data_IF_295803712338
#
_entry.id   IF_295803712338
#
_cell.length_a   1.000
_cell.length_b   1.000
_cell.length_c   1.000
_cell.angle_alpha   90.00
_cell.angle_beta   90.00
_cell.angle_gamma   90.00
#
_symmetry.space_group_name_H-M   'P 1'
#
loop_
_entity.id
_entity.type
_entity.pdbx_description
1 polymer ?
#
# COMPACT_ATOMS: atom_id res chain seq x y z
N UNK A 1 -24.29 24.20 -5.92
CA UNK A 1 -25.03 23.34 -6.78
C UNK A 1 -24.16 22.93 -8.29
N UNK A 2 -23.69 23.60 -8.87
CA UNK A 2 -22.38 23.17 -9.72
C UNK A 2 -21.63 22.35 -9.01
N UNK A 3 -21.24 22.78 -7.92
CA UNK A 3 -19.96 21.66 -7.37
C UNK A 3 -20.65 19.92 -7.18
N UNK A 4 -22.16 20.27 -6.80
CA UNK A 4 -22.45 18.83 -6.13
C UNK A 4 -22.75 18.27 -7.74
N UNK A 5 -23.39 19.38 -8.69
CA UNK A 5 -23.51 18.33 -10.05
C UNK A 5 -22.00 17.79 -11.01
N UNK A 6 -20.70 18.69 -10.75
CA UNK A 6 -19.86 17.47 -10.93
C UNK A 6 -18.99 16.79 -10.15
N UNK A 7 -19.55 16.57 -8.91
CA UNK A 7 -19.40 15.72 -8.11
C UNK A 7 -20.32 14.42 -8.66
N UNK A 8 -21.70 14.38 -9.27
CA UNK A 8 -22.18 13.88 -9.62
C UNK A 8 -21.69 12.90 -10.87
N UNK A 9 -21.37 14.13 -11.51
CA UNK A 9 -20.88 13.78 -13.06
C UNK A 9 -19.50 12.64 -13.30
N UNK A 10 -18.35 12.96 -12.19
CA UNK A 10 -17.46 12.56 -12.35
C UNK A 10 -17.36 11.08 -11.85
N UNK A 11 -18.50 10.46 -11.22
CA UNK A 11 -19.05 9.51 -10.72
C UNK A 11 -20.14 8.66 -11.42
N UNK A 12 -20.84 8.96 -12.39
CA UNK A 12 -21.53 8.37 -13.25
C UNK A 12 -20.19 7.26 -14.28
N UNK A 13 -19.31 7.57 -14.28
CA UNK A 13 -18.67 7.00 -15.50
C UNK A 13 -18.56 5.27 -14.64
N UNK A 14 -17.91 4.86 -13.53
CA UNK A 14 -17.91 3.78 -12.81
C UNK A 14 -19.12 2.96 -12.35
N UNK A 15 -20.21 3.82 -12.01
CA UNK A 15 -21.36 3.64 -12.08
C UNK A 15 -21.87 1.91 -12.31
N UNK A 16 -22.04 2.10 -13.96
CA UNK A 16 -22.47 0.82 -14.39
C UNK A 16 -22.05 -0.22 -14.41
N UNK A 17 -20.46 0.10 -14.16
CA UNK A 17 -19.15 -0.86 -13.57
C UNK A 17 -19.95 -1.51 -12.56
N UNK A 18 -20.11 -1.03 -11.39
CA UNK A 18 -19.86 -1.34 -10.30
C UNK A 18 -21.48 -2.09 -9.80
N UNK A 19 -22.24 -1.36 -10.70
CA UNK A 19 -23.93 -2.15 -11.18
C UNK A 19 -23.70 -3.48 -11.47
N UNK A 20 -23.11 -3.99 -12.55
CA UNK A 20 -22.71 -5.15 -13.41
C UNK A 20 -21.80 -6.03 -12.45
N UNK A 21 -20.66 -5.51 -12.19
CA UNK A 21 -20.08 -6.54 -11.13
C UNK A 21 -20.69 -6.69 -9.67
N UNK A 22 -21.61 -6.20 -8.90
CA UNK A 22 -22.97 -6.27 -8.00
C UNK A 22 -23.92 -7.57 -8.64
N UNK A 23 -24.29 -7.87 -10.11
CA UNK A 23 -25.13 -7.98 -10.14
C UNK A 23 -24.12 -9.41 -10.82
N UNK A 24 -22.78 -9.64 -11.38
CA UNK A 24 -22.51 -10.53 -11.82
C UNK A 24 -21.38 -11.43 -11.06
N UNK A 25 -20.69 -10.62 -10.22
CA UNK A 25 -19.80 -11.28 -9.17
C UNK A 25 -20.80 -12.55 -8.27
N UNK A 26 -20.39 -13.44 -8.49
CA UNK A 26 -21.28 -14.63 -7.95
C UNK A 26 -20.89 -14.99 -6.30
N UNK A 27 -21.42 -14.83 -5.53
CA UNK A 27 -21.54 -14.67 -4.28
C UNK A 27 -21.22 -16.54 -3.59
N UNK A 28 -20.25 -16.96 -4.66
CA UNK A 28 -19.23 -17.98 -4.71
C UNK A 28 -18.59 -18.08 -2.93
N UNK A 29 -19.51 -18.86 -2.46
CA UNK A 29 -19.13 -19.45 -0.81
C UNK A 29 -17.58 -20.05 -1.02
N UNK A 30 -16.31 -19.55 -0.93
CA UNK A 30 -15.41 -20.20 -1.52
C UNK A 30 -14.98 -21.94 -0.51
N UNK A 31 -14.90 -22.61 -1.15
CA UNK A 31 -15.06 -24.22 -0.55
C UNK A 31 -13.43 -24.19 0.18
N UNK A 32 -12.52 -23.70 0.21
CA UNK A 32 -11.36 -22.85 0.95
C UNK A 32 -11.26 -22.24 1.37
N UNK A 33 -10.44 -21.99 2.94
CA UNK A 33 -10.47 -20.43 2.97
C UNK A 33 -9.99 -19.57 2.44
N UNK A 34 -10.94 -18.17 2.74
CA UNK A 34 -11.01 -17.15 2.15
C UNK A 34 -9.29 -16.90 2.46
N UNK A 35 -8.40 -16.26 1.68
CA UNK A 35 -7.19 -15.44 1.63
C UNK A 35 -7.20 -14.09 1.28
N UNK A 36 -6.97 -12.86 2.32
CA UNK A 36 -7.29 -11.60 2.61
C UNK A 36 -5.84 -11.16 2.28
N UNK A 37 -5.43 -10.71 1.35
CA UNK A 37 -3.95 -9.94 1.16
C UNK A 37 -4.60 -8.91 1.38
N UNK A 38 -3.53 -7.69 2.34
CA UNK A 38 -3.68 -6.53 2.61
C UNK A 38 -2.74 -5.99 2.13
N UNK A 39 -2.17 -4.94 1.56
CA UNK A 39 -1.26 -3.31 1.26
C UNK A 39 -1.63 -2.05 1.77
N UNK A 40 -0.88 -1.69 2.29
CA UNK A 40 -0.95 -0.34 2.16
C UNK A 40 -0.01 0.25 1.50
N UNK A 41 -1.32 1.52 0.50
CA UNK A 41 0.18 1.94 -0.73
C UNK A 41 0.06 3.41 0.39
N UNK A 42 1.10 3.78 0.87
CA UNK A 42 1.36 5.09 1.76
C UNK A 42 2.34 6.39 0.93
N UNK A 43 1.00 7.15 0.74
CA UNK A 43 1.65 8.39 -0.01
C UNK A 43 2.77 8.96 1.12
N UNK A 44 3.74 8.35 1.18
CA UNK A 44 4.92 8.91 2.26
C UNK A 44 5.50 10.08 1.78
N UNK A 45 4.85 11.74 1.70
CA UNK A 45 5.13 12.57 1.92
C UNK A 45 5.85 13.52 3.14
N UNK A 46 7.09 13.46 3.11
CA UNK A 46 7.85 14.10 4.49
C UNK A 46 7.38 15.89 4.64
N UNK A 47 7.47 16.20 3.46
CA UNK A 47 7.15 17.76 3.59
C UNK A 47 5.71 18.25 3.34
N UNK A 48 4.93 17.70 3.50
CA UNK A 48 3.54 17.93 3.04
C UNK A 48 3.11 18.83 4.61
N UNK A 49 2.03 19.78 4.28
CA UNK A 49 1.73 20.45 5.81
C UNK A 49 0.28 20.45 5.59
N UNK A 50 -0.69 21.21 6.75
CA UNK A 50 -1.81 21.32 6.47
C UNK A 50 -2.17 22.25 5.13
N UNK A 51 -1.01 23.30 5.21
CA UNK A 51 -1.52 24.71 4.27
C UNK A 51 -0.76 24.15 2.97
N UNK A 52 -0.45 23.20 2.25
CA UNK A 52 0.17 22.82 1.00
C UNK A 52 1.03 23.61 0.64
N UNK A 53 2.40 23.52 1.90
CA UNK A 53 3.23 24.38 2.27
C UNK A 53 4.21 23.19 2.44
N UNK A 54 6.01 23.07 1.99
CA UNK A 54 6.46 22.29 2.44
C UNK A 54 7.04 22.66 3.79
N UNK A 55 7.35 21.50 4.43
CA UNK A 55 7.77 22.15 5.85
C UNK A 55 9.51 22.00 5.69
N UNK A 56 10.03 22.15 6.52
CA UNK A 56 11.58 22.68 6.45
C UNK A 56 12.27 21.15 7.30
N UNK A 57 13.56 20.54 6.62
CA UNK A 57 13.96 19.62 7.11
C UNK A 57 14.25 19.11 7.52
N UNK A 58 14.44 19.91 9.18
CA UNK A 58 14.07 19.66 10.55
C UNK A 58 12.75 18.90 11.03
N UNK A 59 12.10 19.85 10.31
CA UNK A 59 10.30 19.10 10.52
C UNK A 59 9.96 17.93 9.74
N UNK A 60 10.71 17.54 8.90
CA UNK A 60 10.82 16.42 8.22
C UNK A 60 11.33 14.98 8.99
N UNK A 61 12.71 15.41 9.24
CA UNK A 61 13.75 14.77 9.85
C UNK A 61 12.97 14.10 11.11
N UNK A 62 12.18 15.25 12.18
CA UNK A 62 11.22 14.98 13.01
C UNK A 62 10.10 14.36 13.36
N UNK A 63 9.06 14.49 11.77
CA UNK A 63 8.10 12.99 11.45
C UNK A 63 8.61 12.21 11.36
N UNK A 64 10.00 11.96 10.53
CA UNK A 64 9.78 10.25 10.23
C UNK A 64 10.62 9.95 11.85
N UNK A 65 11.58 10.44 12.35
CA UNK A 65 11.40 9.76 13.79
C UNK A 65 10.51 9.30 14.60
N UNK A 66 9.68 10.13 14.54
CA UNK A 66 8.44 10.19 15.36
C UNK A 66 7.64 8.57 14.49
N UNK A 67 7.36 8.56 14.08
CA UNK A 67 6.97 7.56 12.86
C UNK A 67 7.62 6.00 12.74
N UNK A 68 8.91 6.41 12.76
CA UNK A 68 10.08 5.05 12.95
C UNK A 68 9.78 4.29 14.81
N UNK A 69 9.61 5.49 15.05
CA UNK A 69 9.52 5.00 16.55
C UNK A 69 8.27 4.85 17.21
N UNK A 70 7.01 5.45 16.37
CA UNK A 70 5.62 4.57 17.16
C UNK A 70 4.58 4.14 16.25
N UNK A 71 5.15 3.79 15.08
CA UNK A 71 4.45 2.80 14.04
C UNK A 71 4.54 1.04 14.29
N UNK A 72 5.95 0.96 15.09
CA UNK A 72 6.22 -0.19 15.31
C UNK A 72 5.45 -0.63 16.84
N UNK A 73 5.29 -0.02 17.54
CA UNK A 73 4.67 0.21 19.00
C UNK A 73 3.50 -0.23 18.65
N UNK A 74 2.95 0.42 17.28
CA UNK A 74 1.40 0.08 17.03
C UNK A 74 1.02 -1.11 16.49
N UNK A 75 2.31 -1.53 15.73
CA UNK A 75 1.24 -2.42 14.43
C UNK A 75 2.13 -3.95 15.18
N UNK A 76 3.18 -3.84 15.90
CA UNK A 76 3.64 -4.98 16.35
C UNK A 76 3.21 -6.00 17.12
N UNK A 77 2.18 -5.59 17.91
CA UNK A 77 1.44 -6.64 19.09
C UNK A 77 0.99 -7.28 18.25
N UNK A 78 0.48 -7.39 16.63
CA UNK A 78 -0.82 -8.30 15.84
C UNK A 78 0.02 -8.43 14.67
N UNK A 79 0.28 -9.86 14.60
CA UNK A 79 0.73 -10.40 13.48
C UNK A 79 -0.21 -11.26 13.12
N UNK A 80 -0.38 -11.47 11.33
CA UNK A 80 -1.04 -12.45 10.55
C UNK A 80 -1.25 -13.66 10.49
N UNK A 81 -1.70 -14.06 9.36
CA UNK A 81 -1.56 -15.54 9.79
C UNK A 81 0.01 -16.34 8.82
N UNK A 82 0.52 -15.41 8.48
CA UNK A 82 1.86 -15.77 8.41
C UNK A 82 2.82 -15.41 9.51
N UNK A 83 3.01 -14.58 10.46
CA UNK A 83 3.29 -14.13 11.10
C UNK A 83 3.93 -12.56 10.74
N UNK A 84 3.60 -12.35 10.21
CA UNK A 84 4.38 -10.72 9.41
C UNK A 84 3.37 -9.87 10.42
N UNK A 85 3.78 -8.63 10.83
CA UNK A 85 3.01 -7.10 11.57
C UNK A 85 2.29 -6.34 10.50
N UNK A 86 1.51 -5.48 10.38
CA UNK A 86 1.16 -4.82 9.35
C UNK A 86 2.80 -3.99 8.69
N UNK A 87 2.94 -3.87 7.82
CA UNK A 87 4.10 -3.42 6.72
C UNK A 87 3.21 -2.58 5.58
N UNK A 88 3.70 -0.94 5.68
CA UNK A 88 3.88 0.21 4.39
C UNK A 88 4.15 -0.05 3.36
N UNK A 89 4.00 -0.07 2.31
CA UNK A 89 4.82 0.42 1.01
C UNK A 89 4.82 2.10 1.17
N UNK A 90 5.57 2.57 1.30
CA UNK A 90 6.26 3.69 1.52
C UNK A 90 6.48 4.42 0.07
N UNK A 91 5.25 4.98 -0.74
CA UNK A 91 5.32 5.42 -1.72
C UNK A 91 6.11 7.01 -1.30
N UNK A 92 7.20 7.40 -1.36
CA UNK A 92 8.21 8.09 -1.41
C UNK A 92 7.86 8.93 -2.68
N UNK A 93 8.06 10.86 -2.42
CA UNK A 93 7.98 11.39 -3.62
C UNK A 93 9.20 11.79 -4.21
N UNK A 94 9.40 11.41 -5.64
CA UNK A 94 10.22 11.83 -6.21
C UNK A 94 10.86 13.10 -5.92
N UNK A 95 9.86 14.37 -6.52
CA UNK A 95 10.50 15.56 -6.22
C UNK A 95 11.03 16.32 -4.55
N UNK A 96 10.51 15.16 -3.80
CA UNK A 96 10.95 15.53 -1.92
C UNK A 96 12.04 14.48 -2.19
N UNK A 97 13.12 14.07 -2.58
CA UNK A 97 14.15 13.16 -2.21
C UNK A 97 15.13 13.94 -1.45
N UNK A 98 15.34 13.60 -0.43
CA UNK A 98 16.69 13.68 0.20
C UNK A 98 17.03 12.53 1.24
N UNK A 99 19.03 11.99 0.44
CA UNK A 99 19.55 10.95 1.18
C UNK A 99 19.52 10.66 2.15
N UNK A 100 19.16 11.74 3.10
CA UNK A 100 19.36 10.95 4.65
C UNK A 100 17.98 10.72 5.18
N UNK A 101 16.77 11.19 4.81
CA UNK A 101 15.28 10.69 4.94
C UNK A 101 15.30 9.56 4.42
N UNK A 102 15.66 9.18 3.56
CA UNK A 102 15.27 8.23 2.82
C UNK A 102 16.58 6.97 3.55
N UNK A 103 17.80 7.21 3.90
CA UNK A 103 18.57 6.37 4.78
C UNK A 103 17.80 5.60 6.00
N UNK A 104 17.35 6.58 7.00
CA UNK A 104 16.57 6.66 7.91
C UNK A 104 15.70 5.59 7.73
N UNK A 105 14.53 6.14 6.38
CA UNK A 105 13.47 5.01 6.31
C UNK A 105 13.65 3.72 5.87
N UNK A 106 14.95 3.67 5.03
CA UNK A 106 15.45 1.92 4.74
C UNK A 106 15.90 1.14 5.93
N UNK A 107 16.99 2.19 7.33
CA UNK A 107 16.42 0.99 8.04
C UNK A 107 15.34 0.90 8.84
N UNK A 108 14.43 1.35 8.84
CA UNK A 108 13.19 1.30 9.41
C UNK A 108 12.56 -0.31 8.48
N UNK A 109 12.81 0.01 6.93
CA UNK A 109 12.13 -0.96 6.01
C UNK A 109 13.15 -2.36 6.64
N UNK A 110 14.55 -2.41 6.84
CA UNK A 110 15.02 -3.35 7.18
C UNK A 110 15.01 -3.99 8.38
N UNK A 111 14.45 -3.44 9.30
CA UNK A 111 13.74 -3.88 10.75
C UNK A 111 12.37 -4.43 10.30
N UNK A 112 12.01 -4.34 9.39
CA UNK A 112 10.78 -5.00 8.89
C UNK A 112 9.34 -4.20 8.72
N UNK A 113 9.53 -3.25 8.92
CA UNK A 113 8.36 -2.49 8.67
C UNK A 113 8.00 -1.80 7.36
N UNK A 114 8.26 -2.28 5.97
CA UNK A 114 7.88 -1.98 4.98
C UNK A 114 8.58 -2.24 3.72
N UNK A 115 8.82 -1.38 2.63
CA UNK A 115 9.56 -1.03 1.49
C UNK A 115 9.34 -0.21 1.08
N UNK A 116 9.98 0.77 0.31
CA UNK A 116 10.02 2.19 -0.04
C UNK A 116 9.82 1.82 -2.15
N UNK A 117 9.02 2.19 -2.37
CA UNK A 117 8.58 2.57 -4.15
C UNK A 117 8.47 4.17 -4.22
N UNK A 118 8.40 4.34 -5.65
CA UNK A 118 7.83 5.24 -6.16
C UNK A 118 6.99 6.13 -5.95
N UNK A 119 7.28 7.57 -5.74
CA UNK A 119 5.73 8.16 -6.53
C UNK A 119 6.14 9.50 -6.60
N UNK A 120 5.59 10.20 -7.19
CA UNK A 120 5.70 11.65 -8.28
C UNK A 120 4.59 12.58 -8.40
N UNK A 121 4.71 13.59 -7.81
CA UNK A 121 4.18 15.06 -8.45
C UNK A 121 4.72 15.50 -9.71
N UNK A 122 3.96 15.58 -10.61
CA UNK A 122 4.60 16.42 -11.70
C UNK A 122 3.26 17.08 -12.65
N UNK A 123 3.65 18.05 -13.49
CA UNK A 123 2.67 18.82 -14.32
C UNK A 123 2.20 19.93 -13.16
N UNK A 124 2.31 20.05 -12.00
CA UNK A 124 1.80 20.87 -11.41
C UNK A 124 2.09 22.26 -11.53
N UNK A 125 0.79 22.90 -11.82
CA UNK A 125 0.83 24.66 -12.61
C UNK A 125 0.82 24.22 -13.92
N UNK A 126 2.19 23.49 -14.74
CA UNK A 126 2.64 23.54 -15.83
C UNK A 126 2.46 22.26 -16.42
N UNK A 127 2.00 21.91 -17.51
CA UNK A 127 2.05 20.53 -17.97
C UNK A 127 3.72 20.13 -18.11
N UNK A 128 4.01 18.78 -17.84
CA UNK A 128 5.40 18.09 -18.02
C UNK A 128 5.45 17.52 -19.00
N UNK A 129 6.70 17.68 -19.81
CA UNK A 129 7.23 16.86 -20.86
C UNK A 129 6.90 15.22 -20.72
N UNK A 130 7.58 14.19 -21.65
CA UNK A 130 7.67 12.92 -21.47
C UNK A 130 9.42 12.78 -21.41
N UNK A 131 10.12 13.29 -21.79
CA UNK A 131 11.57 13.67 -21.23
C UNK A 131 11.96 13.80 -19.70
N UNK A 132 11.24 15.23 -19.30
CA UNK A 132 11.31 15.27 -18.16
C UNK A 132 10.81 14.01 -17.23
N UNK A 133 9.56 13.48 -17.55
CA UNK A 133 8.87 12.75 -16.82
C UNK A 133 10.16 11.40 -16.38
N UNK A 134 10.61 10.88 -17.38
CA UNK A 134 11.33 9.75 -17.91
C UNK A 134 12.56 9.97 -17.23
N UNK A 135 13.36 10.98 -17.53
CA UNK A 135 14.89 11.84 -16.26
C UNK A 135 14.14 11.88 -14.71
N UNK A 136 13.35 12.40 -14.58
CA UNK A 136 12.88 12.14 -13.10
C UNK A 136 12.95 10.47 -12.41
N UNK A 137 12.10 9.96 -13.25
CA UNK A 137 11.89 8.74 -12.88
C UNK A 137 13.20 7.84 -13.10
N UNK A 138 14.12 8.02 -13.76
CA UNK A 138 15.56 6.94 -14.00
C UNK A 138 16.04 7.68 -12.74
N UNK A 139 16.27 8.78 -12.40
CA UNK A 139 17.64 9.00 -11.99
C UNK A 139 16.98 8.62 -10.23
N UNK A 140 15.95 9.00 -10.18
CA UNK A 140 14.83 8.50 -8.80
C UNK A 140 14.94 7.17 -8.60
N UNK A 141 14.54 6.35 -9.34
CA UNK A 141 14.45 4.83 -9.23
C UNK A 141 16.37 4.48 -8.91
N UNK A 142 17.30 5.20 -9.53
CA UNK A 142 18.68 4.70 -9.52
C UNK A 142 18.91 5.21 -7.94
N UNK A 143 18.34 6.27 -7.53
CA UNK A 143 18.85 6.24 -6.52
C UNK A 143 18.26 5.61 -5.11
N UNK A 144 16.83 5.58 -5.34
CA UNK A 144 16.76 4.28 -4.20
C UNK A 144 17.13 2.77 -4.52
N UNK A 145 17.51 2.64 -5.64
CA UNK A 145 18.35 1.40 -5.85
C UNK A 145 19.59 1.26 -4.79
N UNK A 146 20.75 2.37 -5.17
CA UNK A 146 21.71 2.44 -4.64
C UNK A 146 21.32 2.12 -2.94
N UNK A 147 20.09 2.89 -2.28
CA UNK A 147 19.72 2.57 -1.00
C UNK A 147 19.42 0.89 -0.95
N UNK A 148 19.45 0.37 -1.61
CA UNK A 148 19.36 -0.54 -1.79
C UNK A 148 17.22 -0.93 -1.62
N UNK A 149 16.67 -0.02 -1.52
CA UNK A 149 15.15 -0.37 -2.05
C UNK A 149 15.00 -1.03 -4.00
N UNK A 150 13.98 -1.34 -3.62
CA UNK A 150 13.02 -1.91 -5.11
C UNK A 150 13.66 -3.15 -5.48
N UNK A 151 13.27 -3.70 -6.20
CA UNK A 151 13.04 -5.26 -6.61
C UNK A 151 13.97 -5.51 -7.93
N UNK A 152 14.30 -6.74 -8.04
CA UNK A 152 14.45 -7.45 -9.50
C UNK A 152 13.73 -8.23 -9.59
N UNK A 153 13.12 -8.37 -11.47
CA UNK A 153 12.13 -9.27 -11.45
C UNK A 153 13.24 -10.76 -12.27
N UNK A 154 13.04 -11.38 -11.94
CA UNK A 154 13.37 -12.79 -12.27
C UNK A 154 15.26 -12.53 -12.59
N UNK A 155 15.53 -12.80 -11.21
CA UNK A 155 17.41 -11.77 -10.88
C UNK A 155 17.93 -10.85 -12.05
N UNK A 156 17.11 -10.39 -12.82
CA UNK A 156 17.78 -9.00 -14.01
C UNK A 156 17.90 -8.29 -13.00
N UNK A 157 19.46 -7.97 -13.78
CA UNK A 157 19.92 -6.27 -12.73
C UNK A 157 19.39 -5.18 -13.30
N UNK A 158 18.31 -5.03 -13.92
CA UNK A 158 17.38 -4.05 -13.68
C UNK A 158 16.60 -3.68 -12.77
N UNK A 159 16.94 -2.85 -12.38
CA UNK A 159 15.62 -2.09 -10.89
C UNK A 159 14.75 -2.46 -11.62
N UNK A 160 13.30 -2.64 -10.51
CA UNK A 160 11.75 -2.52 -10.99
C UNK A 160 11.07 -2.07 -9.72
N UNK A 161 10.51 -1.35 -9.67
CA UNK A 161 9.46 -0.23 -9.33
C UNK A 161 8.14 -0.46 -9.12
N UNK A 162 7.00 -0.25 -8.00
CA UNK A 162 6.29 -0.07 -8.08
C UNK A 162 5.56 1.54 -8.01
N UNK A 163 4.68 2.07 -8.47
CA UNK A 163 4.11 3.49 -9.00
C UNK A 163 3.23 3.87 -8.28
N UNK A 164 2.73 5.11 -8.23
CA UNK A 164 1.95 5.83 -7.21
C UNK A 164 1.82 7.10 -7.91
N UNK A 165 0.63 7.41 -9.05
CA UNK A 165 1.01 8.91 -9.44
C UNK A 165 0.24 10.11 -8.19
N UNK A 166 1.08 10.82 -7.91
CA UNK A 166 0.48 12.04 -7.87
C UNK A 166 -0.74 12.48 -8.10
N UNK A 167 -1.69 13.51 -6.95
CA UNK A 167 -2.95 14.09 -7.49
C UNK A 167 -3.82 13.26 -8.54
N UNK A 168 -3.36 11.65 -8.39
CA UNK A 168 -4.54 10.19 -9.24
C UNK A 168 -4.55 10.74 -10.38
N UNK A 169 -3.55 11.48 -11.28
CA UNK A 169 -3.64 12.18 -12.51
C UNK A 169 -2.83 11.29 -13.89
N UNK A 170 -2.99 9.79 -13.58
CA UNK A 170 -1.81 9.16 -14.00
C UNK A 170 -2.27 9.16 -15.73
N UNK A 171 -1.52 9.27 -16.24
CA UNK A 171 -1.29 8.66 -18.00
C UNK A 171 -2.32 9.53 -18.32
N UNK A 172 -2.12 11.68 -17.92
CA UNK A 172 -2.99 12.51 -18.11
C UNK A 172 -4.51 12.00 -18.18
N UNK A 173 -5.14 11.38 -17.11
CA UNK A 173 -6.54 11.29 -16.65
C UNK A 173 -7.16 12.34 -16.43
N UNK A 174 -6.64 13.53 -15.46
CA UNK A 174 -7.09 14.68 -15.42
C UNK A 174 -7.18 15.76 -16.33
N UNK A 175 -7.05 15.80 -17.87
CA UNK A 175 -7.64 16.26 -18.89
C UNK A 175 -6.33 17.34 -18.40
N UNK A 176 -4.93 17.17 -18.70
CA UNK A 176 -3.70 18.18 -18.94
C UNK A 176 -3.13 18.75 -17.96
N UNK A 177 -3.81 19.12 -16.68
CA UNK A 177 -3.53 18.89 -15.04
C UNK A 177 -2.99 17.88 -14.03
N UNK A 178 -2.03 18.29 -13.76
CA UNK A 178 -0.71 17.46 -12.21
C UNK A 178 -0.39 16.13 -13.29
N UNK A 179 -0.67 16.32 -14.77
CA UNK A 179 0.61 15.41 -15.51
C UNK A 179 0.92 16.03 -16.67
N UNK A 180 -0.03 15.79 -17.90
CA UNK A 180 0.32 16.40 -19.14
C UNK A 180 0.96 15.73 -20.10
N UNK A 181 1.53 14.73 -19.67
CA UNK A 181 2.17 13.19 -20.75
C UNK A 181 1.34 12.80 -21.00
N UNK A 182 1.01 12.36 -21.96
CA UNK A 182 0.23 10.99 -22.56
C UNK A 182 1.44 9.56 -22.82
N UNK A 183 2.26 9.32 -22.82
CA UNK A 183 3.24 8.85 -23.14
C UNK A 183 3.26 8.42 -21.51
N UNK A 184 2.81 8.84 -20.42
CA UNK A 184 3.51 8.17 -18.98
C UNK A 184 3.65 6.74 -18.99
N UNK A 185 2.77 6.15 -19.19
CA UNK A 185 2.60 4.96 -19.25
C UNK A 185 3.32 3.83 -19.84
N UNK A 186 3.64 4.28 -21.53
CA UNK A 186 4.95 3.65 -21.93
C UNK A 186 6.60 4.38 -20.82
N UNK A 187 6.53 5.37 -20.97
CA UNK A 187 7.61 5.89 -19.93
C UNK A 187 7.69 4.94 -18.46
N UNK A 188 6.72 4.65 -18.03
CA UNK A 188 6.71 3.78 -16.77
C UNK A 188 7.21 2.44 -16.99
N UNK A 189 6.63 1.78 -18.04
CA UNK A 189 6.79 0.48 -18.77
C UNK A 189 8.39 0.16 -19.53
N UNK A 190 9.37 1.43 -20.23
CA UNK A 190 10.20 1.36 -20.38
C UNK A 190 11.50 1.74 -18.94
N UNK A 191 11.12 2.63 -17.88
CA UNK A 191 11.97 3.01 -16.87
C UNK A 191 11.86 1.82 -15.37
N UNK A 192 10.66 0.90 -15.56
CA UNK A 192 11.01 -0.71 -15.04
C UNK A 192 10.23 -0.65 -13.88
N UNK A 193 8.76 0.05 -14.18
CA UNK A 193 7.77 -0.15 -13.32
C UNK A 193 6.56 -1.37 -13.81
N UNK A 194 6.94 -2.00 -12.64
CA UNK A 194 5.70 -3.43 -12.58
C UNK A 194 4.18 -3.40 -12.12
N UNK A 195 4.23 -2.81 -11.74
CA UNK A 195 2.60 -2.21 -11.33
C UNK A 195 2.39 -0.66 -10.60
N UNK A 196 1.00 0.09 -10.87
CA UNK A 196 0.62 1.05 -10.77
C UNK A 196 0.01 0.96 -9.75
N UNK A 197 -0.40 1.57 -8.05
CA UNK A 197 -0.90 1.45 -7.59
C UNK A 197 -1.84 2.78 -7.19
N UNK A 198 -1.94 3.86 -8.20
CA UNK A 198 -2.83 5.18 -7.76
C UNK A 198 -4.50 4.40 -7.65
N UNK A 199 -4.89 3.67 -8.35
CA UNK A 199 -6.28 3.92 -7.88
C UNK A 199 -6.59 2.85 -7.29
N UNK A 200 -7.97 3.29 -6.71
CA UNK A 200 -9.07 4.02 -6.88
C UNK A 200 -8.80 5.54 -6.75
N UNK A 201 -9.08 6.33 -7.16
CA UNK A 201 -9.51 8.02 -7.26
C UNK A 201 -10.63 8.43 -6.47
N UNK A 202 -11.69 7.58 -7.17
CA UNK A 202 -13.20 8.15 -6.39
C UNK A 202 -13.41 8.95 -5.02
N UNK A 203 -13.73 10.29 -5.58
CA UNK A 203 -14.80 11.06 -6.57
C UNK A 203 -13.83 12.07 -7.52
N UNK A 204 -12.57 11.95 -7.40
CA UNK A 204 -12.12 12.73 -8.24
C UNK A 204 -11.94 12.31 -9.59
N UNK A 205 -11.73 13.53 -10.75
CA UNK A 205 -12.22 13.35 -12.09
C UNK A 205 -11.25 12.49 -12.79
N UNK A 206 -10.15 11.99 -12.65
CA UNK A 206 -9.08 10.78 -12.75
C UNK A 206 -9.65 9.91 -12.61
N UNK A 207 -10.57 9.24 -12.18
CA UNK A 207 -11.10 7.72 -12.20
C UNK A 207 -11.89 7.32 -13.27
N UNK A 208 -11.15 6.39 -13.72
CA UNK A 208 -11.57 5.24 -14.65
C UNK A 208 -12.74 4.71 -14.33
N UNK A 209 -13.29 4.06 -15.58
CA UNK A 209 -14.71 3.54 -15.41
C UNK A 209 -14.68 2.03 -15.12
N UNK A 210 -13.33 1.46 -15.46
CA UNK A 210 -13.28 0.17 -14.66
C UNK A 210 -12.51 -0.12 -13.36
N UNK A 211 -13.15 -0.38 -12.67
CA UNK A 211 -12.97 -0.59 -11.43
C UNK A 211 -13.13 -1.80 -10.52
N UNK A 212 -11.89 -2.31 -9.15
CA UNK A 212 -12.17 -2.82 -8.86
C UNK A 212 -11.36 -4.66 -9.01
N UNK A 213 -10.32 -4.21 -9.99
CA UNK A 213 -9.71 -4.82 -11.13
C UNK A 213 -8.35 -4.94 -10.98
N UNK A 214 -7.93 -6.18 -11.23
CA UNK A 214 -5.98 -6.57 -11.65
C UNK A 214 -5.99 -6.35 -13.00
N UNK A 215 -5.03 -6.08 -14.09
CA UNK A 215 -4.96 -6.05 -15.45
C UNK A 215 -3.74 -5.40 -15.91
N UNK A 216 -3.71 -5.57 -16.84
CA UNK A 216 -2.99 -5.23 -18.33
C UNK A 216 -3.14 -4.20 -18.70
N UNK A 217 -3.06 -3.22 -18.90
CA UNK A 217 -3.60 -1.85 -19.52
C UNK A 217 -3.59 -2.25 -21.09
N UNK A 218 -4.27 -1.46 -21.64
CA UNK A 218 -4.85 -1.71 -23.62
C UNK A 218 -3.29 -0.98 -24.27
N UNK A 219 -3.10 -1.68 -25.22
CA UNK A 219 -2.18 -0.91 -26.26
C UNK A 219 -2.53 -0.09 -26.94
N UNK A 220 -2.19 0.79 -27.80
CA UNK A 220 -1.05 1.32 -27.10
C UNK A 220 -0.63 2.33 -26.00
N UNK A 221 0.29 1.69 -25.37
CA UNK A 221 0.99 2.57 -24.05
C UNK A 221 0.89 3.80 -24.40
N UNK A 222 1.55 4.30 -25.45
CA UNK A 222 1.54 6.33 -25.60
C UNK A 222 0.19 6.91 -25.65
N UNK A 223 -0.64 6.80 -26.28
CA UNK A 223 -1.78 6.85 -25.71
C UNK A 223 -2.38 7.65 -24.06
N UNK A 224 -3.14 8.86 -24.53
CA UNK A 224 -3.44 9.40 -22.74
C UNK A 224 -4.81 8.21 -22.18
N UNK A 225 -4.48 8.00 -21.44
CA UNK A 225 -5.12 7.26 -20.20
C UNK A 225 -5.26 5.60 -20.51
N UNK A 226 -4.08 4.80 -21.21
CA UNK A 226 -4.51 3.32 -21.79
C UNK A 226 -4.95 2.41 -20.42
N UNK A 227 -4.47 2.83 -19.36
CA UNK A 227 -5.05 2.27 -18.45
C UNK A 227 -7.19 2.42 -18.40
N UNK A 228 -7.57 2.79 -19.05
CA UNK A 228 -9.13 3.22 -18.62
C UNK A 228 -9.57 1.79 -19.40
N UNK A 229 -9.27 0.82 -19.96
CA UNK A 229 -9.36 -0.61 -20.71
C UNK A 229 -8.01 -1.21 -20.37
N UNK A 230 -8.46 -2.71 -20.62
CA UNK A 230 -7.27 -4.05 -20.95
C UNK A 230 -7.58 -4.88 -20.06
N UNK A 231 -6.80 -5.83 -20.21
CA UNK A 231 -7.09 -7.27 -20.30
C UNK A 231 -7.36 -7.59 -18.25
N UNK A 232 -8.36 -8.51 -17.80
CA UNK A 232 -7.92 -8.60 -16.69
C UNK A 232 -7.06 -10.23 -16.40
N UNK A 233 -6.10 -9.87 -15.27
CA UNK A 233 -5.31 -10.78 -15.16
C UNK A 233 -6.31 -12.34 -14.83
N UNK A 234 -6.01 -13.26 -15.61
CA UNK A 234 -6.76 -14.63 -14.93
C UNK A 234 -5.26 -15.64 -14.76
N UNK A 235 -5.97 -17.02 -14.23
CA UNK A 235 -5.48 -17.91 -13.73
C UNK A 235 -5.10 -18.62 -15.30
N UNK A 236 -3.69 -19.31 -15.32
CA UNK A 236 -3.51 -19.97 -16.61
C UNK A 236 -2.74 -19.22 -17.83
N UNK A 237 -3.05 -17.81 -16.93
CA UNK A 237 -2.07 -16.63 -18.59
C UNK A 237 -1.18 -15.55 -18.01
N UNK A 238 0.16 -15.90 -17.45
CA UNK A 238 1.20 -14.48 -17.86
C UNK A 238 0.59 -13.53 -18.14
N UNK A 239 1.04 -12.66 -17.45
CA UNK A 239 0.80 -11.31 -17.98
C UNK A 239 2.10 -10.74 -18.93
N UNK A 240 1.88 -10.00 -19.48
CA UNK A 240 2.86 -9.58 -20.97
C UNK A 240 3.09 -7.84 -21.02
N UNK A 241 2.15 -7.23 -20.29
CA UNK A 241 1.69 -5.75 -20.69
C UNK A 241 2.08 -5.58 -18.96
N UNK A 242 3.30 -4.15 -18.35
CA UNK A 242 3.56 -4.02 -17.55
C UNK A 242 3.36 -2.53 -17.93
N UNK A 243 3.51 -1.62 -16.93
CA UNK A 243 2.86 -1.85 -15.13
C UNK A 243 1.55 -2.36 -15.60
N UNK A 244 1.12 -3.78 -13.98
CA UNK A 244 -0.29 -4.39 -13.61
C UNK A 244 -0.39 -2.38 -13.19
N UNK A 245 -1.84 -2.78 -13.78
CA UNK A 245 -2.74 -1.80 -12.91
C UNK A 245 -3.55 -2.44 -11.27
N UNK A 246 -2.79 -2.39 -10.32
CA UNK A 246 -3.38 -3.39 -9.32
C UNK A 246 -4.46 -1.80 -8.15
N UNK A 247 -5.57 -1.97 -8.78
CA UNK A 247 -6.90 -1.12 -7.90
C UNK A 247 -7.27 -1.64 -6.64
N UNK A 248 -7.43 -0.89 -5.78
CA UNK A 248 -7.90 -0.92 -4.28
C UNK A 248 -10.00 -1.11 -4.61
N UNK A 249 -10.07 -1.62 -3.63
CA UNK A 249 -11.44 -1.40 -3.19
C UNK A 249 -12.41 -0.40 -3.45
N UNK A 250 -13.40 -0.37 -4.37
CA UNK A 250 -13.88 0.95 -4.70
C UNK A 250 -15.64 0.62 -4.58
N UNK A 251 -16.16 1.27 -3.34
CA UNK A 251 -17.46 0.27 -2.98
C UNK A 251 -18.67 1.59 -2.43
N UNK A 252 -19.89 1.54 -2.94
CA UNK A 252 -20.82 2.39 -2.09
C UNK A 252 -21.17 1.98 -0.94
N UNK A 253 -21.12 2.90 0.10
CA UNK A 253 -21.32 2.55 1.81
C UNK A 253 -22.91 2.60 1.84
N UNK A 254 -23.70 2.29 2.16
CA UNK A 254 -25.29 2.05 2.22
C UNK A 254 -25.68 2.17 3.84
N UNK A 255 -24.87 1.75 4.74
CA UNK A 255 -25.11 1.89 6.35
C UNK A 255 -24.79 3.07 6.86
N UNK A 256 -23.78 3.93 6.39
CA UNK A 256 -23.80 5.24 6.41
C UNK A 256 -24.21 6.58 6.09
N UNK A 257 -25.83 6.12 5.38
CA UNK A 257 -26.19 7.48 4.88
C UNK A 257 -26.99 8.48 5.73
N UNK A 258 -26.72 9.68 5.76
CA UNK A 258 -26.86 10.90 6.42
C UNK A 258 -28.23 10.51 6.08
N UNK A 259 -29.33 10.80 7.29
CA UNK A 259 -30.61 10.75 6.95
C UNK A 259 -31.09 12.63 6.01
N UNK A 260 -30.08 12.80 5.42
CA UNK A 260 -30.52 14.47 4.73
C UNK A 260 -29.87 14.36 3.28
N UNK A 261 -28.84 13.13 3.29
CA UNK A 261 -27.95 13.00 1.92
C UNK A 261 -28.75 11.73 0.79
N UNK A 262 -28.53 12.66 -0.52
CA UNK A 262 -29.34 11.92 -1.36
C UNK A 262 -28.39 10.76 -2.16
N UNK A 263 -27.15 10.74 -1.30
CA UNK A 263 -26.05 9.61 -2.44
C UNK A 263 -25.24 9.12 -1.02
N UNK A 264 -25.15 7.28 -1.33
CA UNK A 264 -24.54 6.88 -0.55
C UNK A 264 -23.03 7.29 -0.11
N UNK A 265 -22.18 7.15 0.35
CA UNK A 265 -20.94 7.46 0.97
C UNK A 265 -19.67 6.66 -0.20
N UNK A 266 -18.93 6.90 -1.27
CA UNK A 266 -17.87 6.24 -1.58
C UNK A 266 -17.05 5.71 -0.35
N UNK A 267 -16.71 4.56 -0.63
CA UNK A 267 -15.66 3.86 0.02
C UNK A 267 -14.99 3.45 -0.84
N UNK A 268 -13.63 4.23 -0.31
CA UNK A 268 -12.41 4.06 -1.75
C UNK A 268 -11.33 3.28 -1.21
N UNK A 269 -11.36 2.77 0.20
CA UNK A 269 -10.17 2.25 0.44
C UNK A 269 -9.51 3.58 1.25
N UNK A 270 -9.17 4.95 1.44
CA UNK A 270 -8.92 5.61 2.05
C UNK A 270 -8.79 5.57 3.42
N UNK A 271 -7.41 5.55 3.97
CA UNK A 271 -7.53 5.57 5.80
C UNK A 271 -7.02 6.98 6.26
N UNK A 272 -8.13 7.81 6.70
CA UNK A 272 -7.91 9.13 7.20
C UNK A 272 -8.31 8.63 8.40
N UNK A 273 -7.99 9.79 9.77
CA UNK A 273 -8.51 10.46 10.75
C UNK A 273 -9.82 10.71 10.92
N UNK A 274 -10.77 11.44 9.46
CA UNK A 274 -12.40 11.43 9.26
C UNK A 274 -12.38 9.90 8.88
N UNK A 275 -11.97 8.66 8.42
CA UNK A 275 -12.17 7.57 7.52
C UNK A 275 -11.09 6.23 8.06
N UNK A 276 -11.65 6.47 9.66
CA UNK A 276 -10.85 5.01 10.33
C UNK A 276 -11.08 3.90 9.90
N UNK A 277 -10.59 2.79 9.61
CA UNK A 277 -10.53 1.06 9.51
C UNK A 277 -11.45 0.66 10.38
N UNK A 278 -12.36 -0.17 9.68
CA UNK A 278 -13.65 -1.01 10.74
C UNK A 278 -13.80 -2.18 9.69
N UNK A 279 -14.42 -2.94 10.98
CA UNK A 279 -15.02 -4.23 10.49
C UNK A 279 -15.97 -3.82 9.14
N UNK A 280 -16.54 -2.93 9.41
CA UNK A 280 -18.02 -3.28 8.30
C UNK A 280 -17.33 -2.66 7.37
N UNK A 281 -16.37 -1.84 7.15
CA UNK A 281 -15.72 -1.38 6.07
C UNK A 281 -14.47 -2.68 5.28
N UNK A 282 -14.15 -3.31 6.09
CA UNK A 282 -13.17 -4.17 5.57
C UNK A 282 -14.42 -5.69 5.08
N UNK A 283 -15.87 -5.71 5.34
CA UNK A 283 -16.73 -6.19 4.68
C UNK A 283 -17.51 -5.58 3.44
N UNK A 284 -17.43 -4.07 3.22
CA UNK A 284 -16.92 -3.82 1.77
C UNK A 284 -15.76 -4.19 0.97
N UNK A 285 -14.88 -3.93 1.50
CA UNK A 285 -13.37 -4.57 1.25
C UNK A 285 -13.39 -6.05 0.55
N UNK A 286 -13.87 -7.00 0.99
CA UNK A 286 -14.17 -8.12 0.95
C UNK A 286 -15.21 -8.26 -0.40
N UNK A 287 -16.10 -7.72 -0.44
CA UNK A 287 -17.06 -7.80 -1.38
C UNK A 287 -16.70 -6.86 -2.92
N UNK A 288 -16.00 -6.15 -2.72
CA UNK A 288 -15.49 -5.31 -3.49
C UNK A 288 -14.69 -6.89 -4.72
N UNK A 289 -14.25 -7.87 -4.10
CA UNK A 289 -13.99 -9.03 -4.83
C UNK A 289 -12.62 -8.79 -5.58
N UNK A 290 -11.81 -7.98 -5.25
CA UNK A 290 -10.51 -7.93 -6.32
C UNK A 290 -9.82 -9.19 -6.22
N UNK A 291 -9.68 -9.46 -7.80
CA UNK A 291 -8.64 -10.85 -7.46
C UNK A 291 -8.46 -11.38 -9.07
N UNK A 292 -7.01 -12.30 -9.08
CA UNK A 292 -7.30 -12.83 -10.46
C UNK A 292 -8.27 -13.47 -10.83
N UNK A 293 -8.86 -13.30 -12.03
CA UNK A 293 -10.09 -13.92 -12.61
C UNK A 293 -9.54 -15.35 -12.14
N UNK A 294 -10.20 -16.82 -11.62
CA UNK A 294 -10.62 -18.01 -11.72
C UNK A 294 -9.78 -18.38 -10.32
N UNK A 295 -9.80 -17.42 -9.66
CA UNK A 295 -9.06 -17.30 -8.25
C UNK A 295 -9.89 -16.28 -7.36
N UNK A 296 -11.01 -16.44 -7.18
CA UNK A 296 -11.76 -15.81 -6.16
C UNK A 296 -11.12 -15.70 -4.73
N UNK A 297 -10.73 -17.20 -4.48
CA UNK A 297 -10.56 -17.31 -2.60
C UNK A 297 -9.08 -16.27 -2.26
N UNK A 298 -8.29 -15.72 -3.38
CA UNK A 298 -7.50 -14.76 -3.10
C UNK A 298 -8.08 -13.04 -3.74
N UNK A 299 -8.38 -12.40 -2.08
CA UNK A 299 -9.05 -11.45 -2.30
C UNK A 299 -7.74 -10.26 -1.81
N UNK A 300 -7.31 -9.57 -3.14
CA UNK A 300 -6.53 -8.48 -2.67
C UNK A 300 -7.26 -7.13 -2.27
N UNK A 301 -6.77 -6.41 -1.21
CA UNK A 301 -7.13 -4.95 -0.67
C UNK A 301 -6.32 -4.14 -0.48
N UNK A 302 -6.21 -3.75 -1.23
CA UNK A 302 -5.05 -2.21 -1.56
C UNK A 302 -5.74 -1.22 -0.99
N UNK A 303 -5.27 -0.60 0.75
CA UNK A 303 -5.45 0.65 1.03
C UNK A 303 -4.71 1.55 0.68
N UNK A 304 -5.18 2.96 1.01
CA UNK A 304 -3.95 3.93 0.91
C UNK A 304 -4.27 4.87 2.08
N UNK A 305 -2.90 5.43 2.34
CA UNK A 305 -3.17 6.83 2.85
C UNK A 305 -1.95 7.47 3.32
N UNK A 306 -2.07 8.58 3.67
CA UNK A 306 -0.53 9.71 3.91
C UNK A 306 -0.13 9.70 5.56
N UNK A 307 0.98 9.14 5.79
CA UNK A 307 1.52 8.02 6.78
C UNK A 307 1.93 9.72 7.65
N UNK A 308 2.94 10.11 6.87
CA UNK A 308 3.61 11.47 7.50
C UNK A 308 2.87 13.21 7.24
N UNK A 309 1.38 12.78 6.99
CA UNK A 309 0.46 14.18 6.93
C UNK A 309 0.25 14.09 8.60
N UNK A 310 0.39 15.28 9.30
CA UNK A 310 0.16 15.83 10.39
C UNK A 310 -1.50 15.24 11.13
N UNK A 311 -2.02 15.75 9.86
CA UNK A 311 -3.34 15.47 10.15
C UNK A 311 -3.78 13.90 10.21
N UNK A 312 -2.96 13.11 9.53
CA UNK A 312 -3.87 11.65 9.65
C UNK A 312 -3.08 10.70 10.32
N UNK A 313 -1.51 11.32 11.01
CA UNK A 313 -0.36 10.45 11.52
C UNK A 313 -1.21 9.30 12.91
N UNK A 314 -1.94 10.64 14.00
CA UNK A 314 -2.60 9.60 14.97
C UNK A 314 -3.73 8.70 14.76
N UNK A 315 -4.29 8.69 13.17
CA UNK A 315 -4.98 7.80 12.81
C UNK A 315 -3.98 6.46 12.68
N UNK A 316 -3.09 6.25 11.88
CA UNK A 316 -2.19 5.45 11.66
C UNK A 316 -1.02 4.83 12.45
N UNK A 317 -0.80 5.91 13.53
CA UNK A 317 0.55 5.22 14.90
C UNK A 317 -1.04 5.14 16.24
N UNK A 318 -1.56 5.22 16.19
CA UNK A 318 -2.31 5.56 17.32
C UNK A 318 -3.54 4.11 17.65
N UNK A 319 -4.45 4.07 18.56
CA UNK A 319 -5.56 3.15 19.30
C UNK A 319 -6.21 2.55 17.93
N UNK A 320 -6.60 3.56 17.31
CA UNK A 320 -8.01 3.65 16.09
C UNK A 320 -7.25 2.42 14.78
N UNK A 321 -6.02 2.34 14.44
CA UNK A 321 -5.55 0.83 13.79
C UNK A 321 -5.14 -0.28 14.73
N UNK A 322 -4.53 0.26 15.56
CA UNK A 322 -4.23 -0.66 16.70
C UNK A 322 -5.82 -1.81 16.89
N UNK A 323 -6.81 -1.37 17.28
CA UNK A 323 -7.74 -2.02 17.40
C UNK A 323 -8.39 -2.60 16.24
N UNK A 324 -8.32 -2.13 15.22
CA UNK A 324 -9.29 -2.50 14.13
C UNK A 324 -8.00 -3.71 13.84
N UNK A 325 -6.56 -3.82 14.08
CA UNK A 325 -5.67 -5.15 13.76
C UNK A 325 -6.43 -6.28 14.91
N UNK A 326 -6.67 -5.89 15.90
CA UNK A 326 -7.22 -7.19 16.95
C UNK A 326 -8.24 -7.30 16.68
N UNK A 327 -9.00 -6.77 16.26
CA UNK A 327 -10.53 -7.24 15.45
C UNK A 327 -10.50 -8.46 14.72
N UNK A 328 -9.41 -7.69 13.32
CA UNK A 328 -9.20 -8.77 12.62
C UNK A 328 -8.53 -9.92 12.60
N UNK A 329 -7.86 -9.79 13.33
CA UNK A 329 -6.73 -11.31 13.95
C UNK A 329 -7.86 -11.51 14.20
N UNK A 330 -8.24 -11.59 15.72
CA UNK A 330 -9.64 -12.22 16.32
C UNK A 330 -10.39 -12.71 15.07
N UNK A 331 -10.94 -11.85 14.25
CA UNK A 331 -12.35 -12.36 13.35
C UNK A 331 -11.51 -13.46 12.35
N UNK A 332 -10.70 -13.86 11.86
CA UNK A 332 -9.42 -14.65 11.02
C UNK A 332 -9.56 -16.09 12.07
N UNK A 333 -9.29 -16.41 13.38
CA UNK A 333 -9.42 -17.43 14.06
C UNK A 333 -10.76 -18.17 14.13
N UNK A 334 -12.12 -17.39 13.66
CA UNK A 334 -13.86 -17.45 13.80
C UNK A 334 -14.34 -17.84 12.77
N UNK A 335 -13.93 -17.03 12.08
CA UNK A 335 -14.37 -17.01 11.04
C UNK A 335 -14.59 -17.37 8.94
N UNK A 336 -13.29 -18.52 9.51
CA UNK A 336 -12.47 -19.14 8.79
C UNK A 336 -11.88 -18.42 6.84
N UNK A 337 -11.44 -16.99 7.21
CA UNK A 337 -10.82 -16.26 6.34
C UNK A 337 -9.28 -16.33 7.09
N UNK A 338 -8.42 -16.28 6.40
CA UNK A 338 -7.14 -15.78 6.54
C UNK A 338 -6.59 -14.50 6.19
N UNK A 339 -5.74 -13.82 6.79
CA UNK A 339 -5.45 -12.13 6.40
C UNK A 339 -3.76 -12.65 6.34
N UNK A 340 -3.09 -11.73 5.20
CA UNK A 340 -1.70 -11.69 4.76
C UNK A 340 -1.30 -10.29 4.64
N UNK A 341 -0.57 -9.90 5.35
CA UNK A 341 -0.27 -8.64 5.51
C UNK A 341 1.29 -8.36 4.25
N UNK A 342 1.09 -7.31 3.44
CA UNK A 342 1.87 -7.58 2.05
C UNK A 342 2.43 -5.97 1.90
N UNK A 343 3.73 -6.06 1.37
CA UNK A 343 3.89 -4.33 1.12
C UNK A 343 3.13 -4.95 -1.28
N UNK A 344 3.47 -3.51 -1.76
CA UNK A 344 3.51 -3.84 -3.10
C UNK A 344 3.67 -4.79 -3.79
N UNK A 345 5.31 -4.64 -3.92
CA UNK A 345 5.83 -5.82 -4.73
C UNK A 345 5.73 -7.26 -3.88
N UNK A 346 5.36 -7.47 -2.99
CA UNK A 346 4.66 -9.06 -2.20
C UNK A 346 3.30 -9.21 -2.82
N UNK A 347 2.72 -8.70 -2.79
CA UNK A 347 1.03 -8.04 -3.30
C UNK A 347 1.15 -8.77 -4.96
N UNK A 348 1.98 -7.96 -5.42
CA UNK A 348 2.07 -8.42 -7.14
C UNK A 348 2.76 -9.60 -7.38
N UNK A 349 3.79 -10.51 -6.65
CA UNK A 349 4.08 -11.40 -6.45
C UNK A 349 3.07 -12.51 -6.05
N UNK A 350 2.12 -12.60 -5.61
CA UNK A 350 1.00 -13.23 -4.91
C UNK A 350 0.28 -13.26 -6.36
N UNK A 351 -0.02 -11.42 -7.01
CA UNK A 351 -1.21 -11.94 -8.05
C UNK A 351 -0.03 -12.75 -9.61
N UNK A 352 1.29 -12.04 -9.30
CA UNK A 352 1.92 -13.28 -10.32
C UNK A 352 1.58 -14.91 -9.92
N UNK A 353 2.06 -15.31 -9.36
CA UNK A 353 1.51 -16.58 -9.11
C UNK A 353 0.23 -17.19 -8.64
N UNK A 354 -0.64 -16.47 -8.81
CA UNK A 354 -2.09 -16.45 -9.07
C UNK A 354 -2.10 -16.97 -10.67
N UNK A 355 -1.57 -15.52 -11.60
CA UNK A 355 -1.61 -15.86 -12.90
C UNK A 355 -1.06 -17.42 -13.04
N UNK A 356 0.14 -17.76 -13.36
CA UNK A 356 0.72 -18.73 -13.41
C UNK A 356 0.12 -20.04 -12.87
N UNK A 357 -1.08 -20.08 -12.06
CA UNK A 357 -1.64 -21.27 -11.44
C UNK A 357 -1.35 -21.99 -10.35
N UNK A 358 -0.41 -21.11 -9.42
CA UNK A 358 -0.36 -21.67 -8.26
C UNK A 358 -1.22 -21.72 -7.33
N UNK A 359 -1.19 -22.79 -6.52
CA UNK A 359 -1.93 -22.89 -5.33
C UNK A 359 -1.25 -23.43 -4.22
N UNK A 360 -2.74 -23.22 -2.41
CA UNK A 360 -1.69 -23.20 -1.48
C UNK A 360 -1.76 -21.69 -0.76
N UNK A 361 -1.13 -21.57 0.00
CA UNK A 361 -1.10 -20.21 1.28
C UNK A 361 -0.66 -19.58 -0.09
N UNK A 362 -1.39 -18.18 0.31
CA UNK A 362 -0.81 -17.36 -0.89
C UNK A 362 0.58 -16.61 0.03
N UNK A 363 0.64 -16.94 1.09
CA UNK A 363 1.87 -16.08 2.19
C UNK A 363 3.17 -16.74 1.50
N UNK A 364 2.98 -17.77 0.72
CA UNK A 364 4.62 -18.77 0.37
C UNK A 364 5.17 -18.19 -0.63
N UNK A 365 4.12 -16.48 -1.75
CA UNK A 365 4.77 -16.51 -2.99
C UNK A 365 5.08 -15.19 -2.43
N UNK A 366 5.33 -14.55 -1.32
CA UNK A 366 5.65 -13.07 -0.98
C UNK A 366 6.80 -12.67 -2.15
N UNK A 367 7.68 -13.70 -2.53
CA UNK A 367 9.13 -13.09 -3.24
C UNK A 367 9.04 -14.28 -4.15
N UNK A 368 7.94 -14.21 -5.43
CA UNK A 368 7.85 -14.98 -6.31
C UNK A 368 8.93 -14.69 -7.44
N UNK A 369 8.97 -13.82 -7.43
CA UNK A 369 9.38 -13.43 -9.02
C UNK A 369 10.03 -11.98 -8.77
N UNK A 370 9.43 -10.94 -8.32
CA UNK A 370 10.13 -9.99 -7.53
C UNK A 370 10.98 -9.98 -6.52
N UNK A 371 12.43 -10.05 -6.37
CA UNK A 371 13.30 -9.98 -5.00
C UNK A 371 13.80 -8.36 -4.49
N UNK A 372 13.52 -8.20 -3.68
CA UNK A 372 14.31 -7.13 -3.15
C UNK A 372 15.90 -6.70 -3.72
N UNK A 373 16.03 -5.81 -4.11
CA UNK A 373 17.67 -5.79 -4.48
C UNK A 373 18.73 -5.42 -2.95
N UNK A 374 18.16 -5.26 -1.72
CA UNK A 374 18.92 -5.04 -0.60
C UNK A 374 17.93 -6.38 0.20
N UNK A 375 18.71 -6.87 1.07
CA UNK A 375 18.84 -8.03 2.07
C UNK A 375 17.99 -6.92 3.42
N UNK A 376 16.07 -7.26 4.24
CA UNK A 376 15.73 -7.24 4.93
C UNK A 376 15.38 -8.34 5.90
N UNK A 377 16.01 -7.91 7.39
CA UNK A 377 15.59 -8.76 8.38
C UNK A 377 14.16 -9.39 8.39
N UNK A 378 14.16 -10.65 7.63
CA UNK A 378 12.85 -11.36 8.32
C UNK A 378 12.42 -11.23 9.42
N UNK A 379 11.45 -10.74 9.86
CA UNK A 379 10.99 -10.51 11.68
C UNK A 379 10.02 -11.77 11.16
N UNK A 380 10.40 -13.10 10.88
CA UNK A 380 9.98 -14.22 11.38
C UNK A 380 10.12 -14.86 12.84
N UNK A 381 9.02 -14.50 13.93
CA UNK A 381 8.22 -15.10 15.17
C UNK A 381 9.55 -15.05 16.23
N UNK A 382 10.04 -14.61 16.40
CA UNK A 382 11.27 -14.03 17.77
C UNK A 382 9.89 -13.95 19.29
N UNK A 383 8.55 -14.12 19.14
CA UNK A 383 7.78 -13.54 19.71
C UNK A 383 7.07 -14.74 20.05
N UNK A 384 7.12 -16.09 19.97
CA UNK A 384 6.15 -16.72 20.87
C UNK A 384 6.60 -16.77 22.57
N UNK A 385 5.59 -16.31 22.80
CA UNK A 385 5.10 -16.29 24.38
C UNK A 385 5.98 -18.19 25.07
N UNK A 386 7.19 -18.03 25.28
CA UNK A 386 8.24 -18.67 25.87
C UNK A 386 6.76 -18.74 27.70
N UNK A 387 6.15 -20.40 27.06
CA UNK A 387 5.56 -21.05 28.53
C UNK A 387 6.87 -20.58 29.65
N UNK A 388 6.64 -19.96 30.51
CA UNK A 388 7.26 -20.08 31.69
C UNK A 388 6.99 -21.56 32.77
N UNK A 389 7.35 -22.18 32.80
CA UNK A 389 7.19 -23.52 33.55
C UNK A 389 7.63 -23.12 34.85
N UNK A 390 7.03 -22.86 35.54
CA UNK A 390 7.59 -22.95 37.29
C UNK A 390 8.61 -23.99 38.00
N UNK A 391 9.37 -23.50 37.60
CA UNK A 391 10.49 -24.35 38.94
C UNK A 391 11.03 -23.90 39.26
N UNK A 392 11.01 -23.94 40.74
CA UNK A 392 11.43 -24.01 42.01
C UNK A 392 12.38 -22.76 42.52
N UNK A 393 11.86 -22.21 43.71
CA UNK A 393 13.03 -21.27 44.35
C UNK A 393 13.75 -21.92 45.39
N UNK A 394 14.93 -22.21 45.13
CA UNK A 394 16.22 -22.91 45.86
C UNK A 394 16.79 -21.61 46.32
N UNK A 395 16.55 -21.53 47.24
CA UNK A 395 17.51 -20.75 48.51
C UNK A 395 18.91 -20.37 48.40
N UNK A 396 19.34 -19.31 48.36
CA UNK A 396 20.78 -19.17 48.78
C UNK A 396 21.29 -18.19 49.70
N UNK A 397 22.09 -18.51 50.30
CA UNK A 397 22.14 -17.33 51.78
C UNK A 397 23.04 -16.18 51.44
N UNK A 398 22.85 -15.39 52.21
CA UNK A 398 23.43 -13.88 52.45
C UNK A 398 24.99 -14.36 52.84
N UNK A 399 26.27 -13.48 52.54
CA UNK A 399 27.08 -13.42 52.81
C UNK A 399 27.46 -11.62 52.96
N UNK A 400 26.99 -11.11 53.88
CA UNK A 400 28.08 -9.37 54.67
C UNK A 400 29.46 -9.60 54.03
N UNK A 401 30.41 -8.48 53.50
CA UNK A 401 31.26 -8.30 54.08
C UNK A 401 31.74 -7.10 53.09
N UNK A 402 31.73 -5.46 54.22
CA UNK A 402 32.43 -4.74 53.92
C UNK A 402 33.40 -3.84 53.24
N UNK A 403 33.36 -2.49 52.89
CA UNK A 403 34.23 -1.09 52.81
C UNK A 403 35.20 -1.31 51.42
N UNK A 404 34.73 0.15 50.97
CA UNK A 404 35.60 1.20 51.54
C UNK A 404 35.53 2.47 50.16
N UNK A 405 34.88 3.62 50.60
CA UNK A 405 35.09 4.52 49.78
C UNK A 405 36.45 5.39 49.30
N UNK A 406 36.46 6.57 49.10
CA UNK A 406 37.04 7.24 47.65
C UNK A 406 37.91 7.90 47.66
N UNK A 407 38.71 8.65 46.68
CA UNK A 407 38.87 9.95 47.10
C UNK A 407 38.79 10.36 45.70
N UNK A 408 38.19 11.99 45.50
CA UNK A 408 37.84 12.36 44.38
C UNK A 408 39.15 13.35 44.23
N UNK A 409 39.20 14.42 43.55
CA UNK A 409 40.32 15.36 42.72
C UNK A 409 39.64 15.24 41.34
N UNK A 410 40.19 16.46 40.39
CA UNK A 410 39.78 17.40 40.22
C UNK A 410 39.48 17.77 39.14
#
# INVERSE_FOLDING_TARGET
>A
MQAQLHKIWSNIGWLPAYIWQRATRNRMTPTSPLHLIIAIADHFEPSMTHEFRYADLREQERRLIAWCRDYPRMAGPWVDSDGYCLRHTYFYPAEQYNGDLVAMLVEHCREGWGEVEIHLHHGVGERDTAENTKRVLLEFRDYLAAHGCLARLDGREQPRYAFVHGNWALANSAGGKFCGVDEEMEILAETGCYADFTLPSAPHPAQVAKINSLYECALPLHEAIPHRRGRNLIVGRRPEVFPLIVQGPLMLDFSRVPRKAYFPRIENAEITAKNLPTMDRLQLWKRAAVAVVGRPDWVFIKLHCHGLDPREQAALTGPSLSNFLQDLIAATRDSGYKAHFATAREMVNIILAACDGCNGDPGEYRNYRLELIGKHREIASELSPTHHSDRDIGKAKINSEQSSGPPAFD
#
